data_IF_562316090778
#
_entry.id   IF_562316090778
#
_cell.length_a   1.000
_cell.length_b   1.000
_cell.length_c   1.000
_cell.angle_alpha   90.00
_cell.angle_beta   90.00
_cell.angle_gamma   90.00
#
_symmetry.space_group_name_H-M   'P 1'
#
loop_
_entity.id
_entity.type
_entity.pdbx_description
1 polymer ?
#
# COMPACT_ATOMS: atom_id res chain seq x y z
N UNK A 1 -5.08 5.02 -10.43
CA UNK A 1 -6.13 5.32 -9.16
C UNK A 1 -4.72 6.93 -9.18
N UNK A 2 -5.14 8.33 -8.85
CA UNK A 2 -3.72 9.51 -8.97
C UNK A 2 -2.93 8.88 -7.54
N UNK A 3 -1.72 9.55 -7.57
CA UNK A 3 -0.96 9.71 -6.55
C UNK A 3 -1.67 10.75 -5.44
N UNK A 4 -2.48 11.60 -6.01
CA UNK A 4 -2.89 12.79 -5.09
C UNK A 4 -4.39 11.89 -4.63
N UNK A 5 -4.97 11.16 -4.50
CA UNK A 5 -5.91 10.38 -3.96
C UNK A 5 -5.91 9.80 -2.93
N UNK A 6 -4.55 9.39 -2.81
CA UNK A 6 -4.34 8.35 -1.05
C UNK A 6 -4.35 9.71 -0.04
N UNK A 7 -4.34 10.70 0.02
CA UNK A 7 -3.95 11.86 0.65
C UNK A 7 -4.83 12.60 0.51
N UNK A 8 -6.55 12.20 0.10
CA UNK A 8 -7.28 13.02 0.52
C UNK A 8 -7.04 13.44 1.57
N UNK A 9 -7.25 15.22 2.10
CA UNK A 9 -7.16 16.10 3.25
C UNK A 9 -8.51 15.53 3.56
N UNK A 10 -8.82 14.45 4.67
CA UNK A 10 -9.91 14.31 5.17
C UNK A 10 -9.89 15.32 6.47
N UNK A 11 -11.12 16.16 6.24
CA UNK A 11 -11.23 17.13 7.05
C UNK A 11 -11.70 16.80 8.28
N UNK A 12 -11.87 15.48 8.50
CA UNK A 12 -12.29 14.66 9.66
C UNK A 12 -11.05 14.18 10.57
N UNK A 13 -11.16 14.14 11.49
CA UNK A 13 -10.35 14.11 12.88
C UNK A 13 -9.89 12.43 12.50
N UNK A 14 -8.49 12.34 12.40
CA UNK A 14 -8.18 11.11 12.33
C UNK A 14 -8.17 10.59 13.76
N UNK A 15 -9.38 9.22 13.92
CA UNK A 15 -10.08 8.73 15.17
C UNK A 15 -9.15 7.58 15.40
N UNK A 16 -8.51 7.09 14.59
CA UNK A 16 -7.86 5.74 14.38
C UNK A 16 -6.33 6.22 15.06
N UNK A 17 -5.88 5.60 16.33
CA UNK A 17 -4.65 5.49 16.90
C UNK A 17 -3.70 4.95 15.58
N UNK A 18 -2.24 5.57 16.12
CA UNK A 18 -1.01 4.60 14.80
C UNK A 18 -1.02 3.16 15.08
N UNK A 19 -1.62 2.90 16.13
CA UNK A 19 -1.16 1.50 16.55
C UNK A 19 -2.11 0.76 15.73
N UNK A 20 -3.55 1.05 16.05
CA UNK A 20 -4.36 0.53 15.05
C UNK A 20 -4.54 0.51 13.93
N UNK A 21 -4.30 1.70 13.01
CA UNK A 21 -3.61 2.03 11.41
C UNK A 21 -2.79 0.78 11.24
N UNK A 22 -1.55 0.75 11.75
CA UNK A 22 -0.59 -0.13 11.95
C UNK A 22 -0.80 -1.61 11.57
N UNK A 23 -2.17 -1.81 12.31
CA UNK A 23 -2.47 -3.24 12.49
C UNK A 23 -3.65 -3.47 11.25
N UNK A 24 -4.52 -2.77 11.10
CA UNK A 24 -4.96 -2.50 9.92
C UNK A 24 -4.51 -2.51 8.87
N UNK A 25 -3.29 -1.76 8.53
CA UNK A 25 -2.78 -2.08 7.14
C UNK A 25 -1.73 -3.57 7.13
N UNK A 26 -1.31 -4.15 8.08
CA UNK A 26 -0.33 -5.30 8.29
C UNK A 26 -1.41 -6.53 8.00
N UNK A 27 -2.97 -6.28 8.61
CA UNK A 27 -3.92 -7.32 8.34
C UNK A 27 -4.55 -7.46 7.06
N UNK A 28 -4.56 -6.16 6.23
CA UNK A 28 -4.86 -6.19 4.54
C UNK A 28 -3.77 -6.51 4.00
N UNK A 29 -2.19 -6.34 3.80
CA UNK A 29 -1.57 -7.06 3.78
C UNK A 29 -1.33 -8.90 3.34
N UNK A 30 -1.66 -8.65 5.16
CA UNK A 30 -1.79 -11.09 5.04
C UNK A 30 -2.98 -11.16 3.89
N UNK A 31 -4.48 -10.49 4.12
CA UNK A 31 -4.95 -10.50 3.51
C UNK A 31 -5.06 -10.64 1.87
N UNK A 32 -4.08 -10.23 1.39
CA UNK A 32 -3.50 -9.67 -0.28
C UNK A 32 -2.19 -11.56 -0.47
N UNK A 33 -1.66 -11.16 0.26
CA UNK A 33 -0.77 -12.29 0.44
C UNK A 33 -1.80 -13.65 0.25
N UNK A 34 -2.68 -13.82 1.07
CA UNK A 34 -3.06 -15.37 1.23
C UNK A 34 -4.03 -15.27 -0.28
N UNK A 35 -4.21 -14.16 -0.96
CA UNK A 35 -5.40 -14.40 -2.02
C UNK A 35 -4.39 -14.93 -2.95
N UNK A 36 -3.37 -14.17 -3.03
CA UNK A 36 -2.11 -14.37 -4.30
C UNK A 36 -1.86 -15.84 -4.39
N UNK A 37 -1.67 -16.18 -3.31
CA UNK A 37 -1.19 -17.84 -2.83
C UNK A 37 -2.31 -18.76 -3.09
N UNK A 38 -3.69 -18.15 -3.13
CA UNK A 38 -4.44 -19.18 -2.92
C UNK A 38 -5.61 -19.41 -4.61
N UNK A 39 -4.82 -18.11 -5.45
CA UNK A 39 -5.73 -17.86 -6.99
C UNK A 39 -4.79 -18.83 -7.59
N UNK A 40 -5.95 -19.62 -9.19
CA UNK A 40 -4.92 -19.50 -10.00
C UNK A 40 -4.38 -18.26 -10.70
N UNK A 41 -3.43 -18.95 -11.31
CA UNK A 41 -2.45 -17.99 -12.06
C UNK A 41 -3.13 -17.17 -13.32
N UNK A 42 -4.44 -18.19 -13.80
CA UNK A 42 -5.43 -17.63 -14.90
C UNK A 42 -6.19 -16.07 -14.62
N UNK A 43 -6.15 -16.20 -13.17
CA UNK A 43 -6.68 -14.94 -12.20
C UNK A 43 -5.82 -13.88 -12.32
N UNK A 44 -4.48 -13.61 -12.00
CA UNK A 44 -3.63 -13.15 -12.39
C UNK A 44 -3.61 -12.30 -13.83
N UNK A 45 -3.91 -13.32 -14.68
CA UNK A 45 -4.06 -12.79 -16.22
C UNK A 45 -5.37 -12.22 -16.81
N UNK A 46 -6.54 -12.15 -15.30
CA UNK A 46 -7.82 -11.91 -15.75
C UNK A 46 -8.10 -10.05 -15.57
N UNK A 47 -8.77 -9.14 -16.48
CA UNK A 47 -9.30 -7.81 -15.64
C UNK A 47 -9.55 -7.54 -14.63
N UNK A 48 -8.98 -6.69 -13.67
CA UNK A 48 -9.68 -6.24 -12.61
C UNK A 48 -10.76 -5.68 -12.48
N UNK A 49 -11.59 -4.91 -13.74
CA UNK A 49 -13.02 -4.27 -13.94
C UNK A 49 -13.10 -4.65 -15.36
N UNK A 50 -14.66 -5.03 -15.83
CA UNK A 50 -15.13 -5.30 -17.03
C UNK A 50 -14.60 -4.01 -17.96
N UNK A 51 -14.76 -2.61 -17.64
CA UNK A 51 -14.16 -1.41 -18.04
C UNK A 51 -13.18 -0.83 -18.38
N UNK A 52 -12.04 -1.61 -17.87
CA UNK A 52 -10.82 -1.39 -17.90
C UNK A 52 -9.53 -2.20 -18.46
N UNK A 53 -9.13 -2.03 -19.47
CA UNK A 53 -8.16 -2.98 -20.35
C UNK A 53 -6.78 -2.99 -19.25
N UNK A 54 -6.98 -3.60 -17.72
CA UNK A 54 -6.02 -4.02 -16.60
C UNK A 54 -6.03 -5.17 -16.10
N UNK A 55 -5.01 -6.09 -15.85
CA UNK A 55 -5.08 -7.24 -15.61
C UNK A 55 -4.90 -7.17 -13.97
N UNK A 56 -4.81 -8.39 -13.34
CA UNK A 56 -4.54 -8.13 -11.97
C UNK A 56 -3.12 -8.06 -11.67
N UNK A 57 -2.42 -8.65 -12.67
CA UNK A 57 -0.87 -8.79 -12.30
C UNK A 57 -0.08 -7.16 -12.41
N UNK A 58 -0.56 -6.33 -13.60
CA UNK A 58 -0.42 -5.31 -13.91
C UNK A 58 -0.92 -3.84 -12.61
N UNK A 59 -2.40 -4.13 -12.07
CA UNK A 59 -2.89 -3.85 -10.63
C UNK A 59 -1.61 -3.97 -9.65
N UNK A 60 -1.12 -5.44 -9.59
CA UNK A 60 -0.64 -5.34 -7.91
C UNK A 60 0.64 -4.62 -8.51
N UNK A 61 0.85 -4.86 -9.23
CA UNK A 61 2.84 -4.24 -9.20
C UNK A 61 2.42 -2.64 -9.42
N UNK A 62 1.73 -2.42 -9.55
CA UNK A 62 0.94 -0.84 -9.85
C UNK A 62 1.37 -0.49 -8.25
N UNK A 63 0.29 -1.21 -7.42
CA UNK A 63 0.44 -1.42 -5.90
C UNK A 63 1.36 -1.33 -5.12
N UNK A 64 2.20 -2.37 -5.66
CA UNK A 64 3.35 -2.45 -4.99
C UNK A 64 4.58 -1.31 -5.33
N UNK A 65 4.65 -0.83 -6.29
CA UNK A 65 5.62 0.57 -7.38
C UNK A 65 5.00 1.94 -6.04
N UNK A 66 3.79 2.21 -5.65
CA UNK A 66 3.41 2.99 -5.02
C UNK A 66 3.54 3.10 -3.51
N UNK A 67 3.37 1.70 -2.88
CA UNK A 67 3.82 1.42 -2.18
C UNK A 67 5.07 1.76 -1.24
N UNK A 68 6.24 1.25 -2.07
CA UNK A 68 7.21 1.42 -2.28
C UNK A 68 7.73 2.87 -2.26
N UNK A 69 7.34 3.83 -3.16
CA UNK A 69 7.33 5.20 -3.10
C UNK A 69 7.24 5.72 -1.86
N UNK A 70 5.60 5.32 -1.47
CA UNK A 70 5.31 6.44 -0.10
C UNK A 70 5.97 6.11 1.41
N UNK A 71 6.71 4.53 0.84
CA UNK A 71 7.67 4.38 2.29
C UNK A 71 8.91 5.19 2.06
N UNK A 72 9.38 5.62 1.06
CA UNK A 72 10.61 6.18 0.49
C UNK A 72 9.98 7.60 1.11
N UNK A 73 8.93 8.33 1.08
CA UNK A 73 8.61 9.41 1.67
C UNK A 73 8.37 9.63 3.20
N UNK A 74 7.88 8.30 3.66
CA UNK A 74 7.64 8.33 5.12
C UNK A 74 9.38 8.46 5.83
N UNK A 75 10.16 7.54 5.37
CA UNK A 75 11.19 7.60 5.70
C UNK A 75 12.21 8.75 5.57
N UNK A 76 12.08 9.39 4.48
CA UNK A 76 12.63 10.70 3.83
C UNK A 76 12.25 11.84 5.66
N UNK A 77 10.89 11.80 5.67
CA UNK A 77 10.49 12.14 6.59
C UNK A 77 11.04 12.31 8.14
N UNK A 78 10.96 11.03 8.34
CA UNK A 78 11.78 10.31 9.52
C UNK A 78 13.53 11.14 9.71
N UNK A 79 13.74 10.96 8.69
CA UNK A 79 15.67 11.41 8.91
C UNK A 79 15.48 12.88 8.75
N UNK A 80 14.73 13.79 8.17
CA UNK A 80 14.88 14.93 8.47
C UNK A 80 14.28 15.77 9.65
N UNK A 81 13.27 15.04 10.89
CA UNK A 81 13.44 14.69 11.70
C UNK A 81 14.20 14.17 12.95
N UNK A 82 14.81 13.62 12.58
CA UNK A 82 16.18 12.72 13.17
C UNK A 82 15.84 11.59 13.82
N UNK A 83 14.71 10.88 13.46
CA UNK A 83 14.10 10.28 14.03
C UNK A 83 14.12 8.38 13.15
N UNK A 84 14.66 8.50 12.67
CA UNK A 84 15.05 7.55 11.50
C UNK A 84 16.76 6.59 12.55
N UNK A 85 16.16 5.62 13.19
CA UNK A 85 17.27 4.98 13.39
C UNK A 85 18.23 4.23 12.30
N UNK A 86 19.48 4.32 12.43
CA UNK A 86 20.48 3.37 11.25
C UNK A 86 20.43 2.18 12.50
N UNK A 87 20.13 1.08 11.52
CA UNK A 87 20.75 -0.30 12.39
C UNK A 87 22.54 -0.43 12.34
N UNK A 88 23.31 0.48 12.70
CA UNK A 88 24.73 0.22 12.58
C UNK A 88 25.02 0.99 13.92
N UNK A 89 25.74 -0.05 15.01
CA UNK A 89 25.88 0.12 15.97
C UNK A 89 27.30 -0.46 15.36
#
# INVERSE_FOLDING_TARGET
MSNAETFVKDSGKIVESWDDLQQRLDNLFVQWEEAIIKCDDAKLDSRTHPDRDESWWNSLAHLAIHNAHHIGQIVYIRKEQGLWETWFE
#
